data_IF_136970100386
#
_entry.id   IF_136970100386
#
_cell.length_a   1.000
_cell.length_b   1.000
_cell.length_c   1.000
_cell.angle_alpha   90.00
_cell.angle_beta   90.00
_cell.angle_gamma   90.00
#
_symmetry.space_group_name_H-M   'P 1'
#
loop_
_entity.id
_entity.type
_entity.pdbx_description
1 polymer ?
#
# COMPACT_ATOMS: atom_id res chain seq x y z
N UNK A 1 8.50 22.45 2.77
CA UNK A 1 9.28 20.79 3.20
C UNK A 1 8.59 19.90 2.36
N UNK A 2 9.59 19.02 1.97
CA UNK A 2 8.90 18.05 0.93
C UNK A 2 8.51 16.31 1.83
N UNK A 3 7.14 16.18 1.84
CA UNK A 3 6.53 15.08 2.77
C UNK A 3 7.15 14.00 1.90
N UNK A 4 7.84 13.40 2.77
CA UNK A 4 8.10 11.56 1.98
C UNK A 4 6.55 10.99 1.52
N UNK A 5 6.05 10.83 0.53
CA UNK A 5 5.18 9.45 0.26
C UNK A 5 5.61 8.45 0.04
N UNK A 6 5.87 7.97 1.73
CA UNK A 6 6.07 6.30 2.06
C UNK A 6 4.80 5.40 0.96
N UNK A 7 5.00 4.59 -0.05
CA UNK A 7 3.98 3.71 -0.69
C UNK A 7 3.75 2.55 -0.06
N UNK A 8 3.41 3.06 1.31
CA UNK A 8 2.82 1.58 2.41
C UNK A 8 1.72 2.15 3.06
N UNK A 9 0.51 2.28 2.53
CA UNK A 9 -0.34 2.59 3.43
C UNK A 9 -0.89 4.30 2.64
N UNK A 10 -2.76 4.26 2.62
CA UNK A 10 -2.71 5.31 1.88
C UNK A 10 -2.97 6.74 2.44
N UNK A 11 -1.69 7.44 3.05
CA UNK A 11 -1.61 8.52 3.49
C UNK A 11 -1.54 9.75 2.70
N UNK A 12 -2.91 9.79 2.29
CA UNK A 12 -3.51 11.36 1.82
C UNK A 12 -2.64 11.91 2.12
N UNK A 13 -1.45 12.96 1.60
CA UNK A 13 -1.53 14.33 2.15
C UNK A 13 -2.27 15.08 1.46
N UNK A 14 -3.36 16.19 1.95
CA UNK A 14 -4.22 17.24 1.20
C UNK A 14 -2.98 18.18 0.37
N UNK A 15 -3.46 17.64 -0.86
CA UNK A 15 -2.54 18.95 -2.18
C UNK A 15 -3.12 20.17 -1.66
N UNK A 16 -2.58 21.13 -1.77
CA UNK A 16 -3.00 22.60 -2.25
C UNK A 16 -3.55 22.84 -3.55
N UNK A 17 -3.66 22.13 -4.63
CA UNK A 17 -4.82 22.64 -5.90
C UNK A 17 -5.05 20.94 -6.43
N UNK A 18 -6.25 21.60 -7.09
CA UNK A 18 -6.80 20.51 -7.74
C UNK A 18 -5.61 19.91 -9.12
N UNK A 19 -6.06 18.44 -9.37
CA UNK A 19 -5.05 18.12 -10.47
C UNK A 19 -4.94 16.57 -10.53
N UNK A 20 -4.29 16.60 -11.75
CA UNK A 20 -3.90 14.96 -12.40
C UNK A 20 -2.42 15.03 -11.79
N UNK A 21 -1.74 14.05 -11.31
CA UNK A 21 -0.25 13.55 -11.42
C UNK A 21 -0.31 12.35 -11.14
N UNK A 22 0.71 11.77 -11.59
CA UNK A 22 1.57 10.81 -12.07
C UNK A 22 2.88 9.83 -11.00
N UNK A 23 3.01 8.81 -10.80
CA UNK A 23 4.03 8.10 -10.02
C UNK A 23 4.61 7.09 -11.08
N UNK A 24 6.03 6.99 -10.28
CA UNK A 24 6.26 5.70 -11.10
C UNK A 24 7.14 5.13 -9.73
N UNK A 25 7.58 3.95 -9.60
CA UNK A 25 8.38 3.31 -8.64
C UNK A 25 9.10 2.23 -9.28
N UNK A 26 10.36 1.82 -8.31
CA UNK A 26 10.78 0.60 -8.63
C UNK A 26 11.53 0.00 -7.35
N UNK A 27 11.18 -1.17 -6.94
CA UNK A 27 11.29 -1.57 -5.35
C UNK A 27 12.16 -2.96 -5.95
N UNK A 28 13.22 -3.29 -4.68
CA UNK A 28 13.83 -4.44 -4.71
C UNK A 28 13.12 -5.52 -4.46
N UNK A 29 11.56 -5.18 -4.10
CA UNK A 29 10.46 -6.23 -3.79
C UNK A 29 9.71 -5.46 -3.10
N UNK A 30 7.93 -5.86 -3.80
CA UNK A 30 6.92 -5.04 -3.30
C UNK A 30 6.73 -5.86 -2.16
N UNK A 31 6.40 -5.23 -1.12
CA UNK A 31 5.72 -5.86 0.45
C UNK A 31 4.62 -4.94 0.29
N UNK A 32 3.69 -5.30 0.80
CA UNK A 32 2.13 -5.30 1.24
C UNK A 32 1.85 -5.84 2.59
N UNK A 33 1.33 -4.74 3.48
CA UNK A 33 1.16 -5.23 4.77
C UNK A 33 2.21 -6.21 5.60
N UNK A 34 3.64 -6.51 5.08
CA UNK A 34 4.40 -7.46 5.84
C UNK A 34 5.01 -8.48 4.55
N UNK A 35 4.08 -8.85 3.92
CA UNK A 35 3.77 -9.95 2.97
C UNK A 35 4.47 -9.55 1.52
N UNK A 36 5.79 -10.69 1.21
CA UNK A 36 6.20 -10.18 -0.47
C UNK A 36 5.23 -9.95 -1.08
N UNK A 37 4.99 -9.50 -2.19
CA UNK A 37 3.83 -9.65 -3.61
C UNK A 37 4.85 -9.95 -4.75
N UNK A 38 6.12 -9.37 -5.12
CA UNK A 38 6.86 -9.47 -5.87
C UNK A 38 8.06 -10.13 -6.10
N UNK A 39 8.14 -11.03 -5.28
CA UNK A 39 9.15 -12.04 -4.93
C UNK A 39 10.26 -11.52 -5.57
N UNK A 40 10.85 -10.34 -5.61
CA UNK A 40 12.35 -9.63 -6.65
C UNK A 40 11.83 -7.95 -6.98
N UNK A 41 12.70 -7.94 -7.98
CA UNK A 41 12.01 -6.45 -8.63
C UNK A 41 10.63 -6.24 -8.85
N UNK A 42 10.15 -5.20 -8.40
CA UNK A 42 8.80 -4.57 -9.06
C UNK A 42 8.83 -3.19 -9.20
N UNK A 43 8.11 -2.81 -10.88
CA UNK A 43 7.75 -1.89 -10.85
C UNK A 43 6.40 -1.46 -10.81
N UNK A 44 6.11 -0.29 -10.61
CA UNK A 44 4.57 -0.06 -10.06
C UNK A 44 4.41 1.56 -10.90
N UNK A 45 3.47 2.21 -10.31
CA UNK A 45 2.94 3.21 -11.14
C UNK A 45 1.42 3.45 -11.48
N UNK A 46 1.20 5.06 -11.21
CA UNK A 46 -0.25 5.25 -11.23
C UNK A 46 -0.63 6.42 -11.58
N UNK A 47 -2.13 7.11 -11.83
CA UNK A 47 -2.43 8.20 -11.56
C UNK A 47 -3.57 8.55 -10.59
N UNK A 48 -3.23 9.62 -10.20
CA UNK A 48 -4.00 10.04 -9.67
C UNK A 48 -4.85 11.23 -9.54
N UNK A 49 -5.87 11.78 -9.43
CA UNK A 49 -6.83 13.02 -9.43
C UNK A 49 -7.07 13.15 -7.98
N UNK A 50 -7.47 14.76 -7.77
CA UNK A 50 -7.08 15.51 -6.28
C UNK A 50 -8.12 16.56 -6.43
N UNK A 51 -9.45 16.87 -5.54
CA UNK A 51 -10.45 17.70 -6.33
C UNK A 51 -9.96 18.99 -4.92
N UNK A 52 -9.74 20.21 -5.10
CA UNK A 52 -9.77 21.68 -4.12
C UNK A 52 -10.52 20.87 -2.69
N UNK A 53 -11.91 19.90 -3.14
CA UNK A 53 -13.16 20.20 -2.06
C UNK A 53 -12.69 18.82 -1.54
N UNK A 54 -11.57 17.89 -1.45
CA UNK A 54 -11.17 16.86 -0.84
C UNK A 54 -11.46 15.06 -1.72
N UNK A 55 -12.10 15.69 -2.40
CA UNK A 55 -12.22 13.98 -3.07
C UNK A 55 -10.92 13.72 -3.63
N UNK A 56 -10.93 12.44 -3.82
CA UNK A 56 -9.94 12.01 -4.76
C UNK A 56 -10.03 10.49 -5.84
N UNK A 57 -9.79 10.70 -6.20
CA UNK A 57 -9.91 9.29 -7.24
C UNK A 57 -7.63 8.58 -8.18
N UNK A 58 -7.98 7.31 -7.72
CA UNK A 58 -6.99 7.04 -8.79
C UNK A 58 -6.79 5.47 -9.08
N UNK A 59 -5.67 5.09 -9.76
CA UNK A 59 -5.37 3.88 -10.35
C UNK A 59 -3.91 3.74 -10.43
N UNK A 60 -3.79 2.50 -9.86
CA UNK A 60 -2.08 2.11 -9.58
C UNK A 60 -2.26 0.27 -9.76
N UNK A 61 -0.85 0.47 -10.42
CA UNK A 61 -0.72 -1.19 -10.68
C UNK A 61 0.97 -1.48 -10.71
N UNK A 62 1.39 -2.74 -9.76
CA UNK A 62 2.57 -3.20 -9.86
C UNK A 62 2.42 -4.69 -10.62
N UNK A 63 3.69 -4.87 -11.51
CA UNK A 63 4.17 -6.62 -11.02
C UNK A 63 4.25 -7.10 -10.08
N UNK A 64 3.26 -8.55 -9.73
CA UNK A 64 3.48 -9.55 -8.65
C UNK A 64 3.61 -10.40 -9.35
N UNK A 65 4.91 -11.61 -8.52
CA UNK A 65 4.99 -12.55 -8.48
C UNK A 65 4.97 -13.83 -7.39
N UNK A 66 3.43 -14.37 -6.85
CA UNK A 66 3.44 -15.50 -6.35
C UNK A 66 3.46 -16.87 -5.87
N UNK A 67 4.39 -17.23 -7.28
CA UNK A 67 4.64 -18.29 -7.56
C UNK A 67 3.55 -19.26 -8.30
N UNK A 68 2.94 -20.13 -7.16
CA UNK A 68 2.27 -20.76 -7.94
C UNK A 68 0.45 -20.74 -7.72
N UNK A 69 -0.34 -19.69 -8.64
CA UNK A 69 -1.48 -19.82 -8.11
C UNK A 69 -2.94 -20.52 -8.87
N UNK A 70 -3.74 -20.38 -8.25
CA UNK A 70 -5.01 -21.27 -9.28
C UNK A 70 -5.21 -19.82 -10.17
N UNK A 71 -5.36 -20.81 -11.68
CA UNK A 71 -5.83 -19.24 -12.33
C UNK A 71 -7.44 -19.37 -12.41
N UNK A 72 -8.10 -18.81 -13.62
CA UNK A 72 -9.84 -17.93 -13.84
C UNK A 72 -9.91 -19.42 -14.46
N UNK A 73 -9.26 -20.43 -14.80
CA UNK A 73 -9.92 -21.94 -15.51
C UNK A 73 -9.63 -23.18 -14.94
N UNK A 74 -9.48 -22.79 -13.35
CA UNK A 74 -9.31 -23.51 -11.87
C UNK A 74 -7.91 -24.67 -12.30
N UNK A 75 -6.98 -24.13 -12.99
CA UNK A 75 -5.69 -24.67 -13.03
C UNK A 75 -4.46 -23.59 -12.45
N UNK A 76 -3.67 -25.06 -11.54
CA UNK A 76 -2.32 -24.68 -10.90
C UNK A 76 -1.80 -23.91 -11.77
N UNK A 77 -0.92 -23.04 -11.55
CA UNK A 77 -0.18 -22.06 -12.54
C UNK A 77 1.04 -21.78 -12.30
N UNK A 78 2.10 -21.47 -12.25
CA UNK A 78 3.09 -20.99 -12.50
C UNK A 78 3.22 -19.61 -12.58
N UNK A 79 2.79 -18.69 -11.45
CA UNK A 79 2.60 -16.88 -11.74
C UNK A 79 3.74 -16.52 -11.63
N UNK A 80 4.81 -16.63 -12.31
CA UNK A 80 5.78 -16.24 -12.56
C UNK A 80 6.08 -14.41 -12.88
N UNK A 81 5.09 -14.25 -13.33
CA UNK A 81 4.62 -12.57 -13.60
C UNK A 81 3.17 -12.39 -13.68
N UNK A 82 2.63 -12.13 -13.01
CA UNK A 82 1.63 -11.80 -12.63
C UNK A 82 1.08 -9.72 -12.74
N UNK A 83 0.27 -9.18 -12.75
CA UNK A 83 -0.10 -7.62 -12.47
C UNK A 83 -1.27 -7.75 -11.42
N UNK A 84 -1.08 -6.17 -10.83
CA UNK A 84 -1.58 -5.98 -9.52
C UNK A 84 -2.67 -4.58 -9.99
N UNK A 85 -3.37 -4.68 -10.43
CA UNK A 85 -4.26 -3.15 -10.91
C UNK A 85 -5.61 -2.77 -9.38
N UNK A 86 -5.14 -1.41 -9.35
CA UNK A 86 -5.83 -1.13 -8.00
C UNK A 86 -6.67 0.63 -8.64
N UNK A 87 -7.92 0.31 -8.05
CA UNK A 87 -8.82 1.42 -8.56
C UNK A 87 -9.29 1.76 -7.47
N UNK A 88 -8.78 3.23 -6.99
CA UNK A 88 -9.45 3.88 -5.55
C UNK A 88 -9.97 5.26 -5.67
N UNK A 89 -10.95 5.56 -4.60
CA UNK A 89 -11.58 6.42 -4.63
C UNK A 89 -12.05 6.91 -3.50
N UNK A 90 -11.72 8.46 -3.08
CA UNK A 90 -12.43 8.59 -1.39
C UNK A 90 -12.38 10.30 -0.91
N UNK A 91 -12.24 10.55 0.19
CA UNK A 91 -12.57 12.04 0.69
C UNK A 91 -12.04 12.39 1.80
N UNK A 92 -11.05 13.09 1.90
CA UNK A 92 -9.89 13.35 3.13
C UNK A 92 -10.50 14.95 3.29
N UNK A 93 -10.18 15.34 4.79
CA UNK A 93 -10.74 16.42 5.24
C UNK A 93 -10.06 16.84 6.70
N UNK A 94 -9.77 17.91 7.44
CA UNK A 94 -8.96 18.15 8.48
C UNK A 94 -10.62 18.83 9.05
N UNK A 95 -11.03 17.39 10.38
CA UNK A 95 -11.91 18.18 11.44
C UNK A 95 -10.89 18.68 13.02
N UNK A 96 -10.80 19.52 13.52
CA UNK A 96 -10.27 20.13 14.55
C UNK A 96 -8.80 19.63 14.80
N UNK A 97 -7.92 19.59 14.03
CA UNK A 97 -6.41 19.07 14.19
C UNK A 97 -6.31 17.64 13.42
N UNK A 98 -7.48 17.32 13.31
CA UNK A 98 -7.23 15.41 13.16
C UNK A 98 -7.75 15.43 11.37
N UNK A 99 -6.92 14.75 10.64
CA UNK A 99 -6.85 14.30 9.57
C UNK A 99 -8.13 13.33 9.32
N UNK A 100 -8.98 12.80 8.45
CA UNK A 100 -9.94 12.07 8.55
C UNK A 100 -10.31 11.30 7.23
N UNK A 101 -9.88 10.71 6.26
CA UNK A 101 -9.91 10.14 5.36
C UNK A 101 -10.81 9.16 5.16
N UNK A 102 -11.72 8.77 4.08
CA UNK A 102 -12.49 7.38 3.70
C UNK A 102 -12.33 7.25 2.31
N UNK A 103 -11.90 6.27 2.13
CA UNK A 103 -11.32 5.53 1.24
C UNK A 103 -12.30 4.35 0.55
N UNK A 104 -12.32 4.40 -0.61
CA UNK A 104 -12.71 2.53 -1.16
C UNK A 104 -11.34 2.11 -2.34
N UNK A 105 -10.79 1.21 -2.33
CA UNK A 105 -10.29 0.69 -3.22
C UNK A 105 -10.41 -0.84 -3.70
N UNK A 106 -10.12 -0.91 -4.95
CA UNK A 106 -10.41 -2.25 -5.37
C UNK A 106 -9.56 -3.00 -6.18
N UNK A 107 -8.54 -4.22 -5.93
CA UNK A 107 -7.53 -5.09 -6.09
C UNK A 107 -8.19 -5.97 -6.89
N UNK A 108 -7.49 -5.99 -7.99
CA UNK A 108 -7.55 -6.73 -9.14
C UNK A 108 -6.55 -7.55 -9.86
N UNK A 109 -6.67 -8.46 -9.70
CA UNK A 109 -5.84 -9.42 -10.13
C UNK A 109 -5.62 -10.36 -11.61
N UNK A 110 -5.43 -9.87 -12.85
CA UNK A 110 -6.01 -10.37 -13.95
C UNK A 110 -5.03 -12.19 -14.28
N UNK A 111 -6.54 -12.60 -14.65
CA UNK A 111 -5.88 -13.86 -14.95
C UNK A 111 -6.39 -14.87 -13.43
N UNK A 112 -6.39 -14.35 -12.31
CA UNK A 112 -6.43 -15.18 -11.47
C UNK A 112 -7.65 -14.32 -10.26
N UNK A 113 -8.46 -14.08 -10.69
CA UNK A 113 -9.68 -13.16 -10.27
C UNK A 113 -10.31 -13.47 -9.05
N UNK A 114 -10.01 -14.93 -8.31
CA UNK A 114 -10.41 -15.67 -7.53
C UNK A 114 -9.83 -14.99 -6.04
N UNK A 115 -8.85 -14.04 -6.36
CA UNK A 115 -8.06 -13.20 -5.70
C UNK A 115 -8.38 -11.44 -5.51
N UNK A 116 -9.33 -11.50 -6.31
CA UNK A 116 -9.65 -9.83 -6.10
C UNK A 116 -10.57 -9.96 -5.11
N UNK A 117 -10.10 -8.37 -4.39
CA UNK A 117 -11.11 -8.08 -3.33
C UNK A 117 -10.87 -6.74 -3.36
N UNK A 118 -11.79 -6.12 -2.40
CA UNK A 118 -11.84 -4.47 -2.04
C UNK A 118 -12.35 -4.21 -0.87
N UNK A 119 -11.91 -3.07 -0.25
CA UNK A 119 -11.85 -2.63 1.15
C UNK A 119 -12.30 -1.29 1.39
N UNK A 120 -13.17 -1.17 2.22
CA UNK A 120 -13.41 0.33 2.58
C UNK A 120 -12.34 1.00 3.87
N UNK A 121 -12.07 1.97 3.56
CA UNK A 121 -10.35 2.48 4.24
C UNK A 121 -10.92 3.59 5.18
N UNK A 122 -10.80 3.89 6.22
CA UNK A 122 -10.67 4.74 7.40
C UNK A 122 -9.50 4.91 7.80
N UNK A 123 -8.97 6.35 7.18
CA UNK A 123 -7.60 6.61 8.06
C UNK A 123 -8.07 8.00 8.68
N UNK A 124 -7.20 8.03 9.91
CA UNK A 124 -6.86 8.59 10.96
C UNK A 124 -5.83 9.24 11.42
N UNK A 125 -5.02 10.79 11.26
CA UNK A 125 -4.18 11.47 11.50
C UNK A 125 -3.93 12.37 12.29
N UNK A 126 -2.85 12.85 13.66
CA UNK A 126 -2.62 13.81 14.19
C UNK A 126 -1.39 14.07 14.59
N UNK A 127 -1.01 15.14 13.90
CA UNK A 127 0.02 15.33 13.73
C UNK A 127 1.33 14.60 13.06
N UNK A 128 2.47 13.62 13.57
CA UNK A 128 3.14 12.45 13.11
C UNK A 128 2.76 10.84 13.48
N UNK A 129 1.40 11.07 13.69
CA UNK A 129 0.96 9.87 14.33
C UNK A 129 -0.34 9.49 12.97
N UNK A 130 -0.23 8.15 13.15
CA UNK A 130 -1.75 7.67 11.89
C UNK A 130 -1.94 6.63 12.81
N UNK A 131 -3.76 6.49 12.24
CA UNK A 131 -4.01 4.93 12.43
C UNK A 131 -4.94 4.72 10.92
N UNK A 132 -4.76 3.45 10.42
CA UNK A 132 -5.69 2.89 9.62
C UNK A 132 -6.77 1.84 9.79
N UNK A 133 -7.69 1.21 9.30
CA UNK A 133 -8.84 0.56 9.42
C UNK A 133 -9.08 -0.01 7.87
N UNK A 134 -8.58 -0.73 7.87
CA UNK A 134 -9.17 -1.59 6.30
C UNK A 134 -10.20 -2.64 6.03
N UNK A 135 -11.34 -2.40 6.15
CA UNK A 135 -12.69 -3.22 6.17
C UNK A 135 -12.93 -3.91 4.78
N UNK A 136 -12.37 -5.35 4.74
CA UNK A 136 -12.47 -6.15 3.62
C UNK A 136 -13.85 -6.32 3.24
N UNK A 137 -14.73 -5.81 2.70
CA UNK A 137 -15.85 -5.72 1.81
C UNK A 137 -16.22 -7.30 1.14
N UNK A 138 -14.92 -8.14 0.65
CA UNK A 138 -15.18 -9.50 0.06
C UNK A 138 -15.40 -10.29 0.83
N UNK A 139 -15.85 -11.38 0.77
CA UNK A 139 -15.84 -12.55 1.41
C UNK A 139 -14.46 -13.70 1.48
N UNK A 140 -14.47 -13.67 2.71
CA UNK A 140 -13.33 -14.93 2.45
C UNK A 140 -12.03 -13.59 2.95
N UNK A 141 -12.01 -12.45 2.64
CA UNK A 141 -10.88 -11.69 3.21
C UNK A 141 -11.18 -11.09 4.46
N UNK A 142 -10.06 -10.41 5.18
CA UNK A 142 -10.01 -10.29 6.76
C UNK A 142 -9.24 -8.86 6.69
N UNK A 143 -10.07 -8.36 7.69
CA UNK A 143 -10.11 -6.60 7.97
C UNK A 143 -8.30 -6.94 8.57
N UNK A 144 -8.17 -5.36 8.67
CA UNK A 144 -6.87 -4.96 8.61
C UNK A 144 -6.59 -3.77 9.56
N UNK A 145 -6.03 -3.45 10.80
CA UNK A 145 -5.92 -2.46 11.54
C UNK A 145 -4.29 -2.03 11.65
N UNK A 146 -3.71 -0.57 11.15
CA UNK A 146 -2.82 -0.03 11.33
C UNK A 146 -2.72 0.91 12.27
N UNK A 147 -1.00 1.32 12.74
CA UNK A 147 -0.82 2.18 13.70
C UNK A 147 0.38 2.42 13.21
N UNK A 148 0.85 3.82 12.61
CA UNK A 148 1.63 4.22 12.53
C UNK A 148 2.46 5.64 13.25
N UNK A 149 3.95 6.03 12.76
CA UNK A 149 4.16 7.14 13.32
C UNK A 149 5.41 7.33 12.57
N UNK A 150 6.00 8.86 12.62
CA UNK A 150 6.83 9.34 11.56
C UNK A 150 7.73 10.25 12.61
N UNK A 151 8.91 9.92 12.50
CA UNK A 151 10.16 11.04 13.86
C UNK A 151 11.17 11.44 12.00
N UNK A 152 10.92 12.75 11.68
CA UNK A 152 11.77 13.32 10.52
C UNK A 152 12.02 12.11 9.17
N UNK A 153 12.97 11.85 8.67
CA UNK A 153 12.83 10.95 7.95
C UNK A 153 12.39 9.48 7.50
N UNK A 154 12.39 8.90 9.53
CA UNK A 154 12.03 7.74 9.94
C UNK A 154 10.67 7.67 9.94
N UNK A 155 10.06 6.13 9.38
CA UNK A 155 8.90 5.76 9.43
C UNK A 155 8.77 4.31 10.35
N UNK A 156 7.70 4.33 10.65
CA UNK A 156 7.36 3.32 12.07
C UNK A 156 6.06 2.71 11.51
N UNK A 157 5.50 1.47 11.09
CA UNK A 157 4.11 1.55 11.51
C UNK A 157 3.63 -0.35 11.86
N UNK A 158 3.05 -0.75 12.60
CA UNK A 158 2.71 -1.93 13.06
C UNK A 158 1.55 -2.00 12.63
N UNK A 159 0.58 -3.16 12.21
CA UNK A 159 -0.48 -3.67 11.32
C UNK A 159 -0.66 -5.06 11.82
N UNK A 160 -2.17 -5.38 12.14
CA UNK A 160 -2.71 -6.61 12.39
C UNK A 160 -3.68 -6.77 11.03
N UNK A 161 -3.71 -8.08 11.29
CA UNK A 161 -4.82 -8.91 10.45
C UNK A 161 -5.95 -9.45 11.73
N UNK A 162 -7.00 -9.65 11.25
CA UNK A 162 -8.05 -10.21 12.55
C UNK A 162 -7.61 -11.79 12.15
N UNK A 163 -7.22 -12.66 11.34
CA UNK A 163 -6.87 -14.59 11.69
C UNK A 163 -5.32 -14.50 10.38
N UNK A 164 -4.60 -13.41 10.40
CA UNK A 164 -3.51 -13.59 9.73
C UNK A 164 -2.19 -13.84 10.16
N UNK A 165 -1.82 -12.48 11.20
CA UNK A 165 -0.56 -12.30 11.19
C UNK A 165 -0.48 -11.15 11.47
N UNK A 166 0.24 -10.42 12.04
CA UNK A 166 0.68 -9.45 12.32
C UNK A 166 1.85 -8.74 11.25
N UNK A 167 2.27 -7.67 11.21
CA UNK A 167 3.60 -6.74 10.78
C UNK A 167 4.19 -5.41 11.15
N UNK A 168 5.72 -5.43 11.32
CA UNK A 168 6.51 -4.46 11.55
C UNK A 168 6.73 -3.22 9.91
N UNK A 169 7.33 -2.83 10.18
CA UNK A 169 7.89 -1.54 9.33
C UNK A 169 8.52 -0.63 9.89
N UNK A 170 9.31 -0.66 9.17
CA UNK A 170 10.74 0.73 9.51
C UNK A 170 11.38 0.84 8.65
N UNK A 171 11.07 2.41 8.13
CA UNK A 171 11.69 2.77 6.93
C UNK A 171 12.64 4.53 6.95
N UNK A 172 13.17 4.16 6.19
CA UNK A 172 14.25 5.78 5.99
C UNK A 172 14.25 6.11 5.02
N UNK A 173 13.58 6.81 4.76
CA UNK A 173 13.76 8.24 3.42
C UNK A 173 14.63 9.24 3.04
N UNK A 174 15.10 9.16 1.94
CA UNK A 174 15.96 10.37 1.86
C UNK A 174 16.25 10.68 -0.10
N UNK A 175 16.92 11.80 -0.81
CA UNK A 175 16.60 12.08 -1.88
C UNK A 175 17.48 11.75 -2.04
N UNK A 176 17.51 11.12 -3.29
CA UNK A 176 18.75 10.56 -4.60
C UNK A 176 18.62 11.03 -5.78
N UNK A 177 19.32 12.62 -5.60
CA UNK A 177 18.85 13.18 -6.91
C UNK A 177 18.01 14.16 -6.72
N UNK A 178 17.08 13.87 -8.01
CA UNK A 178 15.94 14.20 -8.41
C UNK A 178 14.74 12.83 -8.03
N UNK A 179 15.04 12.28 -6.85
CA UNK A 179 14.20 10.78 -7.07
C UNK A 179 14.03 10.86 -5.35
N UNK A 180 13.13 10.38 -4.87
CA UNK A 180 12.85 9.95 -3.72
C UNK A 180 13.30 8.54 -3.50
N UNK A 181 14.19 8.23 -2.69
CA UNK A 181 14.66 6.98 -2.07
C UNK A 181 14.23 6.84 -1.02
N UNK A 182 14.41 5.08 -0.64
CA UNK A 182 14.06 4.69 0.34
C UNK A 182 14.74 3.05 0.73
N UNK A 183 14.82 2.59 2.09
CA UNK A 183 15.54 1.66 2.99
C UNK A 183 14.73 1.19 3.92
N UNK A 184 13.58 0.00 3.85
CA UNK A 184 13.06 0.04 4.39
C UNK A 184 12.78 -1.65 5.01
N UNK A 185 12.89 -2.21 6.49
CA UNK A 185 12.95 -3.63 7.14
C UNK A 185 11.12 -3.48 7.53
N UNK A 186 10.84 -4.36 6.80
CA UNK A 186 9.64 -4.84 6.88
C UNK A 186 9.69 -6.34 7.70
N UNK A 187 8.64 -7.10 8.44
CA UNK A 187 8.69 -8.20 9.33
C UNK A 187 7.42 -8.45 9.46
N UNK A 188 6.69 -9.90 8.85
CA UNK A 188 5.74 -10.25 9.55
C UNK A 188 5.74 -11.61 10.09
N UNK A 189 4.86 -11.48 10.82
CA UNK A 189 4.48 -12.53 11.99
C UNK A 189 2.86 -13.46 11.26
N UNK A 190 3.28 -14.96 11.10
CA UNK A 190 2.47 -15.35 10.51
C UNK A 190 1.31 -16.08 11.99
N UNK A 191 -0.25 -16.27 11.97
CA UNK A 191 -0.54 -16.41 12.99
C UNK A 191 -1.40 -17.71 12.50
N UNK A 192 -0.88 -18.76 11.75
CA UNK A 192 -0.97 -19.57 10.92
C UNK A 192 -1.97 -19.56 9.43
N UNK A 193 -2.28 -18.79 8.75
CA UNK A 193 -2.30 -18.68 7.85
C UNK A 193 -1.02 -19.50 6.79
N UNK A 194 -0.26 -18.84 6.29
CA UNK A 194 0.72 -19.06 5.23
C UNK A 194 1.54 -20.30 5.83
N UNK A 195 1.70 -20.13 7.08
CA UNK A 195 2.23 -21.10 7.69
C UNK A 195 4.04 -20.79 7.98
N UNK A 196 4.36 -19.53 7.62
CA UNK A 196 5.49 -19.19 7.21
C UNK A 196 5.72 -17.62 7.54
N UNK A 197 6.59 -17.02 8.79
CA UNK A 197 6.88 -15.49 9.26
C UNK A 197 7.94 -15.43 7.40
N UNK A 198 7.66 -13.59 7.34
CA UNK A 198 8.26 -13.44 6.05
C UNK A 198 9.36 -12.10 6.97
N UNK A 199 10.02 -12.19 6.20
CA UNK A 199 11.21 -10.69 6.66
C UNK A 199 12.08 -10.25 5.48
N UNK A 200 11.89 -8.88 5.09
CA UNK A 200 12.98 -8.78 4.18
C UNK A 200 13.41 -6.76 4.36
N UNK A 201 14.71 -6.76 3.61
CA UNK A 201 15.11 -5.59 3.46
C UNK A 201 15.31 -4.71 2.02
N UNK A 202 14.52 -4.26 2.17
CA UNK A 202 13.57 -3.16 0.63
C UNK A 202 14.54 -1.89 0.37
N UNK A 203 14.67 -1.96 -0.28
CA UNK A 203 15.42 -0.57 -1.64
C UNK A 203 14.37 -0.33 -2.71
N UNK A 204 13.88 1.26 -2.34
CA UNK A 204 12.89 1.83 -3.09
C UNK A 204 13.43 2.43 -3.64
N UNK A 205 13.16 3.53 -5.05
CA UNK A 205 13.28 4.60 -5.85
C UNK A 205 12.12 5.25 -6.63
N UNK A 206 11.51 6.65 -6.48
CA UNK A 206 10.14 6.95 -6.84
C UNK A 206 10.47 8.49 -7.51
N UNK A 207 9.74 8.65 -8.72
CA UNK A 207 9.22 9.91 -9.31
C UNK A 207 8.01 10.15 -9.11
N UNK A 208 7.42 11.94 -8.70
CA UNK A 208 6.39 11.85 -8.68
C UNK A 208 6.26 13.08 -9.86
N UNK A 209 5.23 13.13 -11.29
CA UNK A 209 5.00 14.11 -12.27
C UNK A 209 3.89 14.70 -12.17
#
# INVERSE_FOLDING_TARGET
>A
MKKLILMIGLIVTLPSFAGVSANVGITSDYIWRGMTQSDGISVSGGFDYEADNGFYAGVWGANINWGYATDDAGVLTDYGSGNEFDVYFGYATEVGGIGVDLGYVSFKYPGISAYDFEEVVLGLSMGDFGITYANATTSGFTDYLEFSYAIGPVGFSYGQYDDMGDNLLVSYGFSCGSYDCSVAYSDFSDDGYSGEDEDALVFSISASL
#
